data_IF_623003793773
#
_entry.id   IF_623003793773
#
_cell.length_a   1.000
_cell.length_b   1.000
_cell.length_c   1.000
_cell.angle_alpha   90.00
_cell.angle_beta   90.00
_cell.angle_gamma   90.00
#
_symmetry.space_group_name_H-M   'P 1'
#
loop_
_entity.id
_entity.type
_entity.pdbx_description
1 polymer ?
#
# COMPACT_ATOMS: atom_id res chain seq x y z
N UNK A 1 11.35 4.03 13.66
CA UNK A 1 10.96 3.30 14.25
C UNK A 1 9.52 2.46 13.35
N UNK A 2 9.22 1.49 13.50
CA UNK A 2 7.93 1.23 12.94
C UNK A 2 7.10 1.28 13.47
N UNK A 3 6.20 1.56 12.22
CA UNK A 3 4.49 2.05 12.59
C UNK A 3 3.88 0.97 12.33
N UNK A 4 3.92 -0.41 11.77
CA UNK A 4 3.14 -1.20 12.07
C UNK A 4 1.57 -1.37 12.39
N UNK A 5 1.14 -0.42 11.85
CA UNK A 5 -0.57 -0.09 11.67
C UNK A 5 -0.70 0.70 10.52
N UNK A 6 -0.01 1.03 9.71
CA UNK A 6 -0.38 1.78 8.37
C UNK A 6 -1.11 1.82 7.36
N UNK A 7 -2.16 2.77 7.59
CA UNK A 7 -3.56 2.35 5.96
C UNK A 7 -3.89 3.37 6.69
N UNK A 8 -4.62 3.96 5.48
CA UNK A 8 -5.40 5.18 5.26
C UNK A 8 -5.92 5.87 6.14
N UNK A 9 -6.55 5.26 7.51
CA UNK A 9 -7.17 5.73 8.57
C UNK A 9 -6.59 5.97 9.61
N UNK A 10 -4.96 5.88 9.53
CA UNK A 10 -4.49 6.54 10.09
C UNK A 10 -3.25 7.26 9.72
N UNK A 11 -3.63 7.71 8.48
CA UNK A 11 -3.06 9.03 7.58
C UNK A 11 -3.99 10.38 7.46
N UNK A 12 -3.93 11.26 8.73
CA UNK A 12 -4.53 12.49 8.97
C UNK A 12 -4.37 13.15 8.11
N UNK A 13 -5.17 13.99 7.45
CA UNK A 13 -4.80 15.70 6.75
C UNK A 13 -5.51 16.61 7.75
N UNK A 14 -4.53 17.09 8.25
CA UNK A 14 -4.80 18.98 9.32
C UNK A 14 -4.51 19.48 8.89
N UNK A 15 -5.28 20.56 9.25
CA UNK A 15 -5.87 21.97 8.84
C UNK A 15 -6.12 22.19 7.36
N UNK A 16 -6.19 23.50 7.16
CA UNK A 16 -6.31 23.53 5.47
C UNK A 16 -5.46 23.67 4.37
N UNK A 17 -4.55 23.74 5.46
CA UNK A 17 -3.49 23.11 3.37
C UNK A 17 -3.56 21.58 3.94
N UNK A 18 -3.94 20.74 4.56
CA UNK A 18 -4.14 18.96 4.40
C UNK A 18 -2.74 18.70 4.77
N UNK A 19 -2.14 19.22 5.65
CA UNK A 19 -1.07 18.59 6.41
C UNK A 19 -1.01 17.26 7.04
N UNK A 20 0.21 16.61 6.10
CA UNK A 20 -0.50 15.06 6.42
C UNK A 20 0.31 14.97 7.93
N UNK A 21 -0.30 13.81 8.49
CA UNK A 21 0.15 13.20 9.80
C UNK A 21 -0.03 12.07 10.23
N UNK A 22 0.86 11.39 10.70
CA UNK A 22 0.23 9.70 11.41
C UNK A 22 0.16 9.43 12.42
N UNK A 23 -0.93 8.66 12.52
CA UNK A 23 -1.11 8.18 14.04
C UNK A 23 -1.14 6.82 14.23
N UNK A 24 -0.83 6.21 15.54
CA UNK A 24 -1.35 5.14 16.22
C UNK A 24 0.12 4.26 15.89
N UNK A 25 0.57 4.95 15.58
CA UNK A 25 2.32 4.31 15.44
C UNK A 25 2.63 3.86 16.74
N UNK A 26 3.56 2.62 16.55
CA UNK A 26 4.17 1.33 17.57
C UNK A 26 3.33 0.94 18.49
N UNK A 27 1.91 1.01 18.29
CA UNK A 27 0.48 -0.22 19.32
C UNK A 27 1.20 -1.48 19.51
N UNK A 28 2.18 -1.64 18.67
CA UNK A 28 2.10 -3.38 19.05
C UNK A 28 3.50 -3.48 19.86
N UNK A 29 4.12 -2.95 20.08
CA UNK A 29 4.83 -2.72 21.57
C UNK A 29 4.25 -2.77 23.00
N UNK A 30 2.77 -2.64 22.93
CA UNK A 30 1.93 -2.23 24.18
C UNK A 30 1.18 -3.60 23.84
N UNK A 31 1.08 -4.93 23.22
CA UNK A 31 0.52 -5.85 22.62
C UNK A 31 1.06 -6.75 23.34
N UNK A 32 0.18 -7.79 24.05
CA UNK A 32 0.53 -9.40 24.32
C UNK A 32 0.87 -10.51 22.17
N UNK A 33 1.93 -11.21 22.30
CA UNK A 33 1.90 -11.41 21.02
C UNK A 33 0.63 -12.22 20.63
N UNK A 34 -0.44 -12.62 21.13
CA UNK A 34 -1.91 -13.00 20.78
C UNK A 34 -2.45 -11.30 19.97
N UNK A 35 -2.31 -10.48 21.30
CA UNK A 35 -3.15 -9.32 20.25
C UNK A 35 -2.10 -9.02 18.65
N UNK A 36 -0.74 -9.09 19.07
CA UNK A 36 -0.22 -8.39 17.61
C UNK A 36 -0.63 -9.57 16.78
N UNK A 37 -0.99 -10.71 17.28
CA UNK A 37 -1.45 -11.71 16.17
C UNK A 37 -2.97 -11.50 15.53
N UNK A 38 -4.15 -10.99 16.82
CA UNK A 38 -5.23 -10.64 15.81
C UNK A 38 -5.11 -8.68 15.33
N UNK A 39 -4.24 -8.39 15.64
CA UNK A 39 -3.84 -6.82 14.95
C UNK A 39 -3.26 -7.06 13.31
N UNK A 40 -2.40 -7.97 13.31
CA UNK A 40 -1.96 -8.20 11.93
C UNK A 40 -3.11 -9.54 10.84
N UNK A 41 -4.18 -9.98 11.62
CA UNK A 41 -5.20 -10.56 10.67
C UNK A 41 -6.10 -9.19 10.65
N UNK A 42 -6.47 -8.64 11.69
CA UNK A 42 -6.91 -7.57 11.44
C UNK A 42 -6.54 -6.49 9.94
N UNK A 43 -5.51 -6.41 9.79
CA UNK A 43 -4.49 -5.66 8.56
C UNK A 43 -4.40 -6.40 7.47
N UNK A 44 -5.20 -7.57 7.66
CA UNK A 44 -4.80 -8.72 6.47
C UNK A 44 -6.24 -8.93 5.68
N UNK A 45 -7.27 -8.95 6.81
CA UNK A 45 -8.81 -8.60 5.93
C UNK A 45 -8.74 -7.43 5.37
N UNK A 46 -8.00 -5.75 5.81
CA UNK A 46 -8.30 -4.73 5.61
C UNK A 46 -7.30 -4.87 3.86
N UNK A 47 -6.84 -5.71 3.59
CA UNK A 47 -5.49 -5.82 2.58
C UNK A 47 -4.07 -5.20 3.03
N UNK A 48 -3.93 -4.41 4.06
CA UNK A 48 -2.46 -3.83 4.47
C UNK A 48 -1.54 -4.86 4.64
N UNK A 49 -1.78 -6.25 5.27
CA UNK A 49 -0.77 -7.15 5.61
C UNK A 49 -0.34 -7.93 4.75
N UNK A 50 1.32 -7.00 4.71
CA UNK A 50 2.36 -8.16 3.88
C UNK A 50 2.17 -9.20 4.02
N UNK A 51 2.62 -10.26 2.89
CA UNK A 51 2.34 -11.91 2.87
C UNK A 51 3.44 -12.47 4.56
N UNK A 52 4.48 -11.53 4.17
CA UNK A 52 5.53 -12.33 5.55
C UNK A 52 4.99 -12.57 6.55
N UNK A 53 4.14 -11.60 6.95
CA UNK A 53 3.33 -11.84 7.92
C UNK A 53 2.24 -12.97 8.63
N UNK A 54 1.50 -12.71 7.43
CA UNK A 54 0.79 -14.42 7.66
C UNK A 54 0.84 -15.88 7.46
N UNK A 55 2.51 -16.00 7.23
CA UNK A 55 2.83 -17.07 7.42
C UNK A 55 3.88 -17.41 8.31
N UNK A 56 3.52 -16.33 9.30
CA UNK A 56 4.54 -16.83 10.69
C UNK A 56 4.02 -16.77 11.91
N UNK A 57 4.14 -17.93 12.53
CA UNK A 57 3.85 -18.78 13.91
C UNK A 57 3.51 -17.49 15.16
N UNK A 58 4.75 -16.69 14.90
CA UNK A 58 4.86 -15.26 16.02
C UNK A 58 4.94 -14.26 15.21
N UNK A 59 4.06 -13.49 14.75
CA UNK A 59 5.07 -12.61 13.50
C UNK A 59 4.61 -10.73 14.25
N UNK A 60 5.62 -10.23 13.61
CA UNK A 60 6.11 -8.78 14.40
C UNK A 60 6.29 -8.27 13.26
N UNK A 61 5.94 -6.84 13.63
CA UNK A 61 5.67 -5.72 12.47
C UNK A 61 7.33 -5.43 11.93
N UNK A 62 7.73 -4.86 10.70
CA UNK A 62 8.60 -4.62 10.48
C UNK A 62 8.88 -3.78 9.61
N UNK A 63 9.75 -2.89 9.19
CA UNK A 63 9.97 -1.84 8.31
C UNK A 63 9.90 -1.88 6.93
N UNK A 64 10.17 -3.51 6.46
CA UNK A 64 9.40 -4.04 5.38
C UNK A 64 8.06 -4.07 4.85
N UNK A 65 7.28 -4.38 6.06
CA UNK A 65 5.84 -4.58 6.61
C UNK A 65 5.05 -3.56 6.06
N UNK A 66 6.06 -2.06 7.11
CA UNK A 66 5.29 -0.93 6.61
C UNK A 66 5.55 -0.41 5.14
N UNK A 67 6.57 -0.54 4.07
CA UNK A 67 6.84 -0.40 3.00
C UNK A 67 5.62 -1.19 2.35
N UNK A 68 5.11 -2.42 2.42
CA UNK A 68 4.14 -2.71 1.31
C UNK A 68 2.96 -2.44 1.79
N UNK A 69 2.56 -1.74 2.90
CA UNK A 69 1.29 -1.20 3.26
C UNK A 69 1.37 0.13 2.80
N UNK A 70 2.58 0.81 2.78
CA UNK A 70 2.80 2.13 1.92
C UNK A 70 2.39 2.36 0.25
N UNK A 71 2.89 0.73 -0.26
CA UNK A 71 2.52 0.97 -1.71
C UNK A 71 1.13 0.07 -1.94
N UNK A 72 0.67 -0.58 -1.05
CA UNK A 72 -0.98 -0.94 -0.85
C UNK A 72 -1.71 0.57 -0.84
N UNK A 73 -0.98 1.66 -0.02
CA UNK A 73 -1.75 2.87 0.05
C UNK A 73 -1.59 4.09 -1.13
N UNK A 74 -0.31 3.78 -1.69
CA UNK A 74 -0.65 4.51 -2.82
C UNK A 74 -1.25 3.61 -4.13
N UNK A 75 -1.38 2.98 -4.15
CA UNK A 75 -2.35 1.94 -5.22
C UNK A 75 -3.84 2.15 -4.89
N UNK A 76 -4.23 2.22 -3.50
CA UNK A 76 -5.93 2.97 -3.22
C UNK A 76 -5.71 4.39 -3.58
N UNK A 77 -4.76 5.63 -3.27
CA UNK A 77 -4.93 6.62 -4.06
C UNK A 77 -5.04 6.44 -5.69
N UNK A 78 -4.71 6.09 -6.30
CA UNK A 78 -4.42 5.90 -7.78
C UNK A 78 -5.08 5.44 -8.28
N UNK A 79 -5.97 4.36 -7.74
CA UNK A 79 -7.57 3.41 -8.15
C UNK A 79 -8.57 3.71 -7.78
N UNK A 80 -8.16 4.54 -6.97
CA UNK A 80 -9.32 4.75 -5.87
C UNK A 80 -10.61 3.98 -5.38
N UNK A 81 -9.72 2.49 -5.52
CA UNK A 81 -10.48 0.94 -4.88
C UNK A 81 -9.97 1.03 -3.68
N UNK A 82 -10.47 0.78 -2.79
CA UNK A 82 -10.27 0.29 -1.60
C UNK A 82 -9.24 -1.53 -1.47
N UNK A 83 -8.47 -1.67 -0.81
CA UNK A 83 -7.62 -2.76 -0.57
C UNK A 83 -8.09 -4.07 -0.35
N UNK A 84 -9.31 -3.53 0.73
CA UNK A 84 -9.76 -4.81 0.84
C UNK A 84 -11.54 -5.50 0.12
N UNK A 85 -11.38 -4.41 -1.14
CA UNK A 85 -12.51 -4.91 -1.82
C UNK A 85 -11.79 -6.09 -2.87
N UNK A 86 -13.28 -7.24 -3.25
CA UNK A 86 -12.99 -8.33 -4.04
C UNK A 86 -13.15 -7.29 -5.23
N UNK A 87 -11.96 -7.31 -6.37
CA UNK A 87 -12.29 -6.71 -7.41
C UNK A 87 -12.47 -8.03 -8.83
N UNK A 88 -13.83 -8.03 -9.24
CA UNK A 88 -14.35 -9.28 -10.10
C UNK A 88 -13.88 -8.82 -11.75
N UNK A 89 -13.01 -9.79 -12.03
CA UNK A 89 -12.30 -9.01 -13.64
C UNK A 89 -12.44 -10.76 -14.32
N UNK A 90 -11.94 -11.03 -15.80
CA UNK A 90 -11.65 -11.76 -16.27
C UNK A 90 -11.46 -13.29 -15.96
N UNK A 91 -10.36 -12.32 -14.92
CA UNK A 91 -9.64 -13.68 -14.58
C UNK A 91 -10.35 -14.12 -13.01
N UNK A 92 -11.22 -13.80 -12.79
CA UNK A 92 -11.59 -14.20 -11.44
C UNK A 92 -12.26 -12.97 -10.61
N UNK A 93 -12.21 -13.16 -8.94
CA UNK A 93 -12.10 -12.57 -7.77
C UNK A 93 -11.53 -12.31 -7.15
N UNK A 94 -9.73 -11.31 -7.18
CA UNK A 94 -8.95 -10.70 -6.94
C UNK A 94 -8.56 -9.66 -5.91
N UNK A 95 -7.91 -9.50 -5.11
CA UNK A 95 -7.45 -8.42 -4.20
C UNK A 95 -7.01 -6.80 -5.31
N UNK A 96 -7.33 -5.84 -4.48
CA UNK A 96 -6.50 -4.69 -5.83
C UNK A 96 -4.96 -4.98 -5.69
N UNK A 97 -4.05 -5.72 -4.79
CA UNK A 97 -2.43 -6.02 -5.37
C UNK A 97 -2.58 -7.23 -6.28
N UNK A 98 -3.22 -7.98 -6.48
CA UNK A 98 -3.10 -9.06 -7.19
C UNK A 98 -3.96 -8.20 -8.69
N UNK A 99 -4.71 -7.50 -8.69
CA UNK A 99 -5.57 -7.01 -9.88
C UNK A 99 -4.54 -5.78 -10.55
N UNK A 100 -3.86 -4.94 -9.64
CA UNK A 100 -2.68 -3.79 -9.92
C UNK A 100 -1.46 -5.18 -11.02
N UNK A 101 -1.10 -5.72 -10.71
CA UNK A 101 0.03 -6.81 -11.02
C UNK A 101 -0.54 -7.38 -12.27
N UNK A 102 -1.44 -8.01 -12.01
CA UNK A 102 -1.97 -8.21 -13.80
C UNK A 102 -1.98 -7.46 -14.62
N UNK A 103 -2.72 -6.44 -14.32
CA UNK A 103 -2.55 -5.16 -15.58
C UNK A 103 -1.26 -4.60 -15.90
N UNK A 104 0.22 -4.83 -14.68
CA UNK A 104 1.05 -4.39 -14.80
C UNK A 104 1.48 -5.30 -16.04
N UNK A 105 1.79 -6.85 -15.37
CA UNK A 105 2.24 -7.53 -16.61
C UNK A 105 1.48 -7.87 -17.67
N UNK A 106 0.18 -7.06 -18.18
CA UNK A 106 -0.10 -7.44 -19.40
C UNK A 106 0.11 -6.18 -20.06
N UNK A 107 0.91 -5.37 -19.60
CA UNK A 107 1.29 -3.74 -19.99
C UNK A 107 0.12 -2.82 -19.72
N UNK A 108 -1.15 -2.71 -19.01
CA UNK A 108 -2.03 -2.03 -19.45
C UNK A 108 -2.19 -1.18 -17.65
N UNK A 109 -0.57 -1.11 -17.14
CA UNK A 109 -0.64 -0.29 -15.64
C UNK A 109 -1.47 0.49 -15.22
N UNK A 110 -1.77 1.36 -16.85
CA UNK A 110 -2.63 2.64 -16.55
C UNK A 110 -3.90 2.96 -16.70
N UNK A 111 -4.61 1.51 -17.43
CA UNK A 111 -5.90 0.96 -16.99
C UNK A 111 -6.37 1.15 -15.69
N UNK A 112 -5.18 0.75 -14.63
CA UNK A 112 -5.84 0.71 -13.23
C UNK A 112 -5.93 2.76 -12.36
N UNK A 113 -5.70 3.13 -13.09
CA UNK A 113 -5.71 4.82 -12.80
C UNK A 113 -6.99 4.86 -12.72
N UNK A 114 -7.69 6.04 -11.75
CA UNK A 114 -8.94 5.94 -11.49
C UNK A 114 -9.02 7.71 -12.83
N UNK A 115 -9.85 7.54 -13.65
CA UNK A 115 -10.31 8.78 -14.98
C UNK A 115 -10.23 10.19 -14.34
N UNK A 116 -11.11 10.02 -12.75
CA UNK A 116 -11.57 11.37 -12.36
C UNK A 116 -10.52 12.23 -11.96
N UNK A 117 -9.18 11.27 -11.08
CA UNK A 117 -7.91 11.75 -10.61
C UNK A 117 -6.90 12.16 -11.44
N UNK A 118 -6.95 12.07 -12.86
CA UNK A 118 -6.59 12.33 -14.33
C UNK A 118 -7.28 13.87 -14.75
N UNK A 119 -8.24 14.06 -13.84
CA UNK A 119 -9.16 15.62 -14.71
C UNK A 119 -9.83 15.27 -16.22
N UNK A 120 -10.42 13.59 -15.83
CA UNK A 120 -11.17 13.19 -17.32
C UNK A 120 -9.74 13.09 -18.39
N UNK A 121 -8.89 13.55 -18.14
CA UNK A 121 -7.83 13.28 -19.00
C UNK A 121 -7.23 11.63 -19.14
N UNK A 122 -6.11 11.59 -19.94
CA UNK A 122 -5.07 10.18 -19.91
C UNK A 122 -4.36 10.51 -18.71
N UNK A 123 -3.99 9.29 -18.14
CA UNK A 123 -3.60 9.39 -16.84
C UNK A 123 -2.15 10.03 -17.07
N UNK A 124 -1.08 10.31 -16.05
CA UNK A 124 0.17 11.30 -16.49
C UNK A 124 1.44 10.22 -16.40
N UNK A 125 2.87 10.81 -16.90
CA UNK A 125 3.30 9.78 -16.54
C UNK A 125 3.95 9.22 -15.29
N UNK A 126 4.00 10.64 -14.31
CA UNK A 126 3.97 10.31 -13.19
C UNK A 126 3.29 10.11 -11.89
N UNK A 127 2.04 9.74 -12.91
CA UNK A 127 1.23 8.92 -12.04
C UNK A 127 1.44 7.15 -12.64
N UNK A 128 1.72 6.99 -13.57
CA UNK A 128 2.44 5.66 -14.04
C UNK A 128 3.53 5.32 -13.11
N UNK A 129 4.64 6.49 -13.82
CA UNK A 129 6.16 6.03 -12.37
C UNK A 129 5.57 5.73 -10.47
N UNK A 130 4.59 6.68 -10.01
CA UNK A 130 4.02 6.23 -8.73
C UNK A 130 3.46 4.76 -8.68
N UNK A 131 2.99 4.32 -9.34
CA UNK A 131 2.08 3.05 -9.63
C UNK A 131 3.03 2.28 -9.77
N UNK A 132 4.07 2.52 -10.89
CA UNK A 132 5.31 1.49 -10.52
C UNK A 132 6.28 1.15 -9.61
N UNK A 133 6.29 2.65 -8.83
CA UNK A 133 7.33 2.53 -7.33
C UNK A 133 6.46 1.93 -6.73
N UNK A 134 4.84 1.83 -6.16
CA UNK A 134 3.81 0.61 -5.51
C UNK A 134 3.86 -0.72 -5.53
N UNK A 135 4.37 -0.73 -6.85
CA UNK A 135 4.34 -2.38 -7.34
C UNK A 135 5.91 -2.49 -6.61
N UNK A 136 6.40 -2.53 -6.36
CA UNK A 136 7.77 -2.30 -6.20
C UNK A 136 7.75 -2.57 -4.76
N UNK A 137 7.19 -2.25 -3.94
CA UNK A 137 6.85 -2.07 -2.43
C UNK A 137 5.80 -3.32 -2.05
N UNK A 138 5.39 -3.78 -2.72
CA UNK A 138 4.54 -4.74 -2.26
C UNK A 138 5.43 -6.01 -3.05
N UNK A 139 6.27 -6.53 -3.42
CA UNK A 139 7.21 -7.28 -3.68
C UNK A 139 7.54 -8.60 -2.64
N UNK A 140 8.30 -9.40 -3.05
CA UNK A 140 8.85 -10.56 -2.22
C UNK A 140 9.79 -9.44 -1.10
N UNK A 141 9.83 -9.93 0.46
CA UNK A 141 10.54 -9.05 1.87
C UNK A 141 12.19 -8.85 0.71
N UNK A 142 12.91 -9.93 0.28
CA UNK A 142 13.76 -9.58 0.01
C UNK A 142 14.17 -8.93 -1.10
N UNK A 143 13.36 -8.41 -1.92
CA UNK A 143 13.03 -7.55 -3.37
C UNK A 143 12.93 -6.54 -3.08
N UNK A 144 11.81 -6.42 -2.23
CA UNK A 144 10.95 -4.77 -1.73
C UNK A 144 11.94 -3.85 -1.30
N UNK A 145 11.70 -2.49 -2.06
CA UNK A 145 12.92 -1.23 -1.73
C UNK A 145 12.59 -1.34 -0.19
N UNK A 146 13.40 -0.61 0.33
CA UNK A 146 13.87 0.65 1.78
C UNK A 146 12.90 1.33 1.35
N UNK A 147 12.52 2.40 2.91
CA UNK A 147 11.92 3.34 2.43
C UNK A 147 12.47 4.74 2.18
N UNK A 148 14.12 4.47 2.62
CA UNK A 148 14.43 5.93 2.09
C UNK A 148 14.86 5.99 0.48
N UNK A 149 14.34 4.54 -0.25
CA UNK A 149 14.78 4.23 -1.57
C UNK A 149 13.61 4.95 -2.42
N UNK A 150 12.22 4.22 -1.77
CA UNK A 150 10.48 4.64 -2.31
C UNK A 150 10.53 6.42 -2.15
N UNK A 151 11.28 6.74 -0.95
CA UNK A 151 11.01 8.16 -0.28
C UNK A 151 11.65 8.81 -2.00
N UNK A 152 12.79 8.52 -2.30
CA UNK A 152 13.65 9.38 -3.21
C UNK A 152 13.16 8.90 -4.46
N UNK A 153 12.80 7.98 -4.86
CA UNK A 153 12.03 8.02 -5.70
C UNK A 153 10.79 8.60 -6.02
N UNK A 154 10.24 8.74 -5.17
CA UNK A 154 9.38 9.49 -4.99
C UNK A 154 9.34 11.00 -5.02
N UNK A 155 10.45 11.56 -4.28
CA UNK A 155 10.86 13.11 -4.98
C UNK A 155 11.03 12.91 -6.24
N UNK A 156 11.87 12.66 -6.62
CA UNK A 156 12.36 12.56 -8.23
C UNK A 156 11.08 12.92 -8.73
N UNK A 157 9.69 12.32 -8.67
CA UNK A 157 8.55 12.69 -9.64
C UNK A 157 7.76 14.14 -9.11
N UNK A 158 8.79 14.78 -8.25
CA UNK A 158 7.70 16.42 -7.59
C UNK A 158 8.48 17.50 -8.61
N UNK A 159 10.17 17.03 -9.49
CA UNK A 159 10.76 18.50 -9.63
C UNK A 159 10.05 18.68 -11.32
#
# INVERSE_FOLDING_TARGET
MVHGNLKPTNILLAGPNFSVRLSDFGLHRLMTPDGISEHILNLGALGYCAPELSNTSKPLPTFKADVYALGVIIMELLTRRSAGDIISGQSGAVDLTDWVRLCDQEGRRMDCIDRDLAGGQEPSKVMDDMLGISIRCILPVNERPNIREVFGDLCSLSG
#
